data_IF_435550728749
#
_entry.id   IF_435550728749
#
_cell.length_a   1.000
_cell.length_b   1.000
_cell.length_c   1.000
_cell.angle_alpha   90.00
_cell.angle_beta   90.00
_cell.angle_gamma   90.00
#
_symmetry.space_group_name_H-M   'P 1'
#
loop_
_entity.id
_entity.type
_entity.pdbx_description
1 polymer ?
#
# COMPACT_ATOMS: atom_id res chain seq x y z
N UNK A 1 9.97 -16.32 29.81
CA UNK A 1 9.52 -15.53 28.70
C UNK A 1 9.64 -16.84 27.45
N UNK A 2 8.32 -17.36 26.88
CA UNK A 2 8.13 -18.78 26.51
C UNK A 2 8.24 -18.42 24.74
N UNK A 3 9.24 -19.11 23.93
CA UNK A 3 9.15 -18.76 22.51
C UNK A 3 8.01 -18.47 21.83
N UNK A 4 6.56 -19.15 22.34
CA UNK A 4 5.38 -19.35 21.59
C UNK A 4 5.03 -17.49 21.87
N UNK A 5 5.28 -16.98 22.87
CA UNK A 5 4.86 -15.71 23.85
C UNK A 5 5.40 -14.96 22.66
N UNK A 6 6.90 -15.18 22.26
CA UNK A 6 7.95 -14.04 21.39
C UNK A 6 7.11 -14.09 19.85
N UNK A 7 6.75 -14.84 19.36
CA UNK A 7 6.20 -15.47 17.92
C UNK A 7 5.22 -14.43 17.56
N UNK A 8 4.05 -14.25 18.92
CA UNK A 8 3.30 -13.85 19.03
C UNK A 8 2.99 -12.32 19.18
N UNK A 9 3.77 -12.20 19.75
CA UNK A 9 3.93 -10.43 19.82
C UNK A 9 4.83 -9.92 18.36
N UNK A 10 5.73 -10.51 17.65
CA UNK A 10 6.48 -10.35 16.46
C UNK A 10 5.36 -10.49 15.65
N UNK A 11 4.35 -11.50 15.55
CA UNK A 11 3.39 -11.41 14.37
C UNK A 11 2.04 -10.04 14.69
N UNK A 12 2.10 -9.69 16.04
CA UNK A 12 1.42 -8.60 16.73
C UNK A 12 2.25 -7.06 15.77
N UNK A 13 3.37 -6.88 15.74
CA UNK A 13 3.71 -6.15 15.48
C UNK A 13 4.02 -5.65 13.90
N UNK A 14 4.24 -6.99 13.13
CA UNK A 14 3.90 -7.16 11.94
C UNK A 14 2.60 -6.90 11.38
N UNK A 15 1.78 -7.06 11.71
CA UNK A 15 0.20 -6.94 11.28
C UNK A 15 0.16 -5.27 11.59
N UNK A 16 0.64 -4.56 13.03
CA UNK A 16 0.39 -3.09 12.74
C UNK A 16 0.76 -2.34 12.05
N UNK A 17 2.09 -2.87 12.16
CA UNK A 17 3.26 -2.15 10.67
C UNK A 17 2.52 -2.81 8.99
N UNK A 18 2.04 -3.54 8.81
CA UNK A 18 1.56 -3.97 7.79
C UNK A 18 0.13 -2.89 7.39
N UNK A 19 -0.67 -2.24 8.59
CA UNK A 19 -1.37 -1.29 8.52
C UNK A 19 -1.25 -0.19 8.07
N UNK A 20 0.20 0.46 8.30
CA UNK A 20 0.57 1.74 8.03
C UNK A 20 1.50 1.91 6.65
N UNK A 21 2.10 0.04 6.30
CA UNK A 21 2.68 -0.46 5.35
C UNK A 21 1.46 0.06 3.78
N UNK A 22 0.52 -0.60 3.90
CA UNK A 22 -0.63 -0.48 3.15
C UNK A 22 -1.02 1.02 2.85
N UNK A 23 -0.89 1.57 3.82
CA UNK A 23 -1.15 2.96 3.41
C UNK A 23 -0.56 3.73 2.64
N UNK A 24 0.83 3.56 3.14
CA UNK A 24 1.88 4.36 1.83
C UNK A 24 1.92 3.97 0.65
N UNK A 25 2.30 2.19 0.24
CA UNK A 25 1.82 1.30 -0.30
C UNK A 25 0.46 1.69 -1.86
N UNK A 26 -0.69 2.01 -0.74
CA UNK A 26 -1.89 2.83 -1.82
C UNK A 26 -1.73 3.92 -2.11
N UNK A 27 -1.16 5.02 -1.26
CA UNK A 27 -0.70 6.25 -1.80
C UNK A 27 0.15 5.94 -3.18
N UNK A 28 1.49 5.45 -3.24
CA UNK A 28 2.26 4.92 -4.30
C UNK A 28 1.04 4.57 -5.78
N UNK A 29 0.46 3.47 -5.77
CA UNK A 29 -0.94 3.58 -6.62
C UNK A 29 -1.76 4.14 -6.62
N UNK A 30 -1.99 4.97 -5.91
CA UNK A 30 -3.39 6.12 -6.14
C UNK A 30 -1.96 7.00 -7.31
N UNK A 31 -1.17 7.71 -6.93
CA UNK A 31 -0.41 8.62 -7.62
C UNK A 31 -0.10 7.68 -9.01
N UNK A 32 0.05 6.59 -9.28
CA UNK A 32 0.82 6.15 -10.45
C UNK A 32 -0.85 5.95 -11.43
N UNK A 33 -2.03 5.64 -10.67
CA UNK A 33 -3.48 5.44 -11.00
C UNK A 33 -3.69 6.46 -12.14
N UNK A 34 -3.66 7.66 -10.77
CA UNK A 34 -3.63 9.06 -11.72
C UNK A 34 -3.10 9.61 -12.75
N UNK A 35 -1.75 9.21 -12.44
CA UNK A 35 -0.84 9.48 -14.25
C UNK A 35 -1.19 8.78 -15.41
N UNK A 36 -1.98 7.38 -14.64
CA UNK A 36 -2.30 6.76 -16.06
C UNK A 36 -3.74 7.63 -16.40
N UNK A 37 -4.39 7.60 -15.45
CA UNK A 37 -5.98 8.01 -16.09
C UNK A 37 -5.49 9.33 -16.78
N UNK A 38 -4.88 10.35 -16.56
CA UNK A 38 -4.68 11.60 -17.15
C UNK A 38 -4.21 11.94 -18.23
N UNK A 39 -3.34 10.04 -18.65
CA UNK A 39 -2.90 10.01 -19.94
C UNK A 39 -3.37 9.76 -20.73
N UNK A 40 -4.62 8.46 -20.41
CA UNK A 40 -5.74 8.00 -20.94
C UNK A 40 -6.58 9.32 -21.48
N UNK A 41 -7.06 9.79 -20.73
CA UNK A 41 -8.01 11.21 -21.33
C UNK A 41 -7.10 12.15 -22.07
N UNK A 42 -5.78 13.04 -21.91
CA UNK A 42 -5.45 13.47 -22.76
C UNK A 42 -5.10 12.60 -24.06
N UNK A 43 -5.10 11.55 -24.48
CA UNK A 43 -5.11 11.05 -25.35
C UNK A 43 -6.18 11.08 -26.02
N UNK A 44 -7.46 10.66 -25.53
CA UNK A 44 -9.19 10.40 -25.62
C UNK A 44 -9.96 11.54 -26.32
N UNK A 45 -9.08 12.89 -25.39
CA UNK A 45 -9.16 13.96 -26.23
C UNK A 45 -9.06 14.67 -27.23
N UNK A 46 -7.62 13.87 -27.86
CA UNK A 46 -6.56 14.24 -29.04
C UNK A 46 -7.63 13.43 -30.05
N UNK A 47 -8.13 12.24 -29.98
CA UNK A 47 -8.99 11.57 -30.60
C UNK A 47 -10.25 12.86 -31.46
#
# INVERSE_FOLDING_TARGET
MTAKTLVLLLAAAAALSACNTVAGAGKDVSAAGTAVTDSADKVQQKM
#
